data_IF_870874968114
#
_entry.id   IF_870874968114
#
_cell.length_a   1.000
_cell.length_b   1.000
_cell.length_c   1.000
_cell.angle_alpha   90.00
_cell.angle_beta   90.00
_cell.angle_gamma   90.00
#
_symmetry.space_group_name_H-M   'P 1'
#
loop_
_entity.id
_entity.type
_entity.pdbx_description
1 polymer ?
#
# COMPACT_ATOMS: atom_id res chain seq x y z
N UNK A 1 0.90 -23.30 51.11
CA UNK A 1 0.61 -22.05 51.59
C UNK A 1 1.56 -21.52 51.04
N UNK A 2 0.80 -20.69 49.40
CA UNK A 2 1.58 -19.64 48.65
C UNK A 2 1.56 -17.99 49.81
N UNK A 3 3.19 -17.97 50.32
CA UNK A 3 3.36 -16.85 51.11
C UNK A 3 3.09 -15.66 49.97
N UNK A 4 2.78 -14.33 50.91
CA UNK A 4 1.94 -13.01 50.54
C UNK A 4 3.22 -12.24 49.44
N UNK A 5 3.86 -12.88 49.41
CA UNK A 5 5.43 -11.95 49.34
C UNK A 5 6.16 -12.88 47.81
N UNK A 6 5.49 -13.80 47.41
CA UNK A 6 5.43 -14.67 46.07
C UNK A 6 4.66 -13.82 45.35
N UNK A 7 3.57 -13.34 45.42
CA UNK A 7 2.31 -12.56 44.80
C UNK A 7 2.73 -11.41 43.93
N UNK A 8 3.62 -10.43 45.40
CA UNK A 8 3.91 -8.68 44.78
C UNK A 8 5.06 -8.90 43.75
N UNK A 9 5.95 -10.32 43.77
CA UNK A 9 6.72 -10.30 43.12
C UNK A 9 6.01 -10.50 41.42
N UNK A 10 5.64 -10.96 41.20
CA UNK A 10 4.49 -11.65 39.44
C UNK A 10 4.08 -10.34 39.53
N UNK A 11 2.98 -9.13 40.57
CA UNK A 11 2.84 -8.36 39.95
C UNK A 11 3.78 -7.12 39.77
N UNK A 12 4.94 -7.10 39.86
CA UNK A 12 5.73 -5.95 39.79
C UNK A 12 6.37 -6.13 38.33
N UNK A 13 6.55 -7.71 37.99
CA UNK A 13 6.82 -7.68 35.94
C UNK A 13 5.70 -7.61 35.68
N UNK A 14 4.43 -7.38 35.27
CA UNK A 14 3.39 -7.10 34.74
C UNK A 14 3.32 -5.80 34.75
N UNK A 15 3.72 -4.91 35.37
CA UNK A 15 3.51 -3.58 35.36
C UNK A 15 4.67 -2.70 34.67
N UNK A 16 5.56 -3.15 34.14
CA UNK A 16 6.89 -2.16 33.74
C UNK A 16 7.22 -2.79 32.77
N UNK A 17 6.75 -3.34 31.83
CA UNK A 17 7.16 -3.42 30.04
C UNK A 17 6.10 -3.00 29.31
N UNK A 18 5.00 -2.43 29.92
CA UNK A 18 3.86 -1.60 29.04
C UNK A 18 4.01 -0.33 28.41
N UNK A 19 4.92 0.39 28.82
CA UNK A 19 6.11 2.10 28.93
C UNK A 19 6.81 1.97 27.80
N UNK A 20 6.88 1.05 27.09
CA UNK A 20 7.77 1.25 25.40
C UNK A 20 6.76 1.22 24.24
N UNK A 21 6.03 1.76 23.97
CA UNK A 21 5.64 2.13 22.70
C UNK A 21 4.90 3.40 22.57
N UNK A 22 5.02 4.48 23.12
CA UNK A 22 4.83 5.59 22.63
C UNK A 22 5.54 5.85 21.21
N UNK A 23 5.44 5.48 20.17
CA UNK A 23 5.85 5.78 18.59
C UNK A 23 5.07 6.95 18.74
N UNK A 24 5.63 8.31 18.83
CA UNK A 24 5.59 9.17 18.91
C UNK A 24 5.75 8.99 16.83
N UNK A 25 4.43 9.26 16.46
CA UNK A 25 3.95 10.10 15.12
C UNK A 25 5.14 10.99 14.41
N UNK A 26 6.11 10.24 14.05
CA UNK A 26 7.26 11.12 13.14
C UNK A 26 6.23 12.16 12.13
N UNK A 27 6.66 13.25 12.29
CA UNK A 27 6.27 13.97 10.85
C UNK A 27 6.37 13.37 9.90
N UNK A 28 5.09 12.90 9.14
CA UNK A 28 5.62 12.78 7.56
C UNK A 28 6.25 13.83 6.72
N UNK A 29 7.32 13.42 5.93
CA UNK A 29 7.77 13.81 5.06
C UNK A 29 9.48 14.30 4.72
N UNK A 30 10.22 13.92 5.84
CA UNK A 30 11.60 13.62 5.51
C UNK A 30 12.27 11.97 5.93
N UNK A 31 12.61 11.36 4.43
CA UNK A 31 13.10 10.23 4.60
C UNK A 31 14.33 10.64 3.56
N UNK A 32 15.63 11.71 3.24
CA UNK A 32 16.39 11.63 2.48
C UNK A 32 17.20 10.23 2.15
N UNK A 33 16.70 8.95 2.61
CA UNK A 33 17.66 7.72 2.41
C UNK A 33 17.44 7.01 1.06
N UNK A 34 17.83 5.83 1.14
CA UNK A 34 17.97 4.98 0.13
C UNK A 34 16.21 4.55 -0.09
N UNK A 35 15.51 4.53 1.16
CA UNK A 35 14.11 4.08 1.44
C UNK A 35 13.05 5.29 0.64
N UNK A 36 11.60 4.47 -0.41
CA UNK A 36 10.15 5.38 -0.48
C UNK A 36 10.50 5.99 0.83
N UNK A 37 9.33 7.38 0.08
CA UNK A 37 9.26 8.00 1.20
C UNK A 37 7.52 7.56 1.62
N UNK A 38 7.14 7.77 2.99
CA UNK A 38 6.21 7.54 3.40
C UNK A 38 4.52 7.82 3.02
N UNK A 39 3.70 6.90 3.32
CA UNK A 39 1.90 7.23 3.22
C UNK A 39 2.16 7.27 1.69
N UNK A 40 2.09 6.31 0.62
CA UNK A 40 2.12 6.35 -0.25
C UNK A 40 0.70 6.01 -0.74
N UNK A 41 0.60 6.79 -2.23
CA UNK A 41 -0.79 6.45 -2.55
C UNK A 41 -0.77 6.16 -3.88
N UNK A 42 -1.87 5.35 -4.23
CA UNK A 42 -2.09 5.07 -5.63
C UNK A 42 -3.68 6.03 -6.78
N UNK A 43 -3.33 6.42 -7.14
CA UNK A 43 -4.92 6.98 -8.16
C UNK A 43 -5.05 6.27 -9.42
N UNK A 44 -6.28 5.77 -9.65
CA UNK A 44 -6.44 5.02 -10.66
C UNK A 44 -8.02 5.77 -11.18
N UNK A 45 -8.15 6.19 -12.25
CA UNK A 45 -9.37 6.49 -12.87
C UNK A 45 -9.33 5.08 -14.38
N UNK A 46 -11.19 5.05 -13.58
CA UNK A 46 -11.96 4.57 -14.35
C UNK A 46 -12.14 4.76 -15.99
N UNK A 47 -12.52 3.55 -16.94
CA UNK A 47 -12.75 3.75 -18.56
C UNK A 47 -14.54 4.48 -18.79
N UNK A 48 -15.10 3.88 -17.55
CA UNK A 48 -16.51 4.06 -17.90
C UNK A 48 -17.45 4.71 -16.73
N UNK A 49 -18.24 5.02 -16.87
CA UNK A 49 -18.99 5.98 -15.78
C UNK A 49 -19.84 4.76 -14.43
N UNK A 50 -19.09 5.13 -13.33
CA UNK A 50 -19.04 6.71 -12.82
C UNK A 50 -17.73 6.90 -13.13
N UNK A 51 -17.15 8.10 -13.30
CA UNK A 51 -15.47 8.31 -13.96
C UNK A 51 -15.44 9.09 -13.16
N UNK A 52 -14.08 9.21 -12.23
CA UNK A 52 -13.18 9.78 -11.43
C UNK A 52 -12.15 8.94 -10.93
N UNK A 53 -11.70 9.66 -10.09
CA UNK A 53 -10.37 9.13 -9.05
C UNK A 53 -10.52 8.15 -8.39
N UNK A 54 -10.04 6.78 -8.02
CA UNK A 54 -10.23 5.88 -6.83
C UNK A 54 -8.74 6.41 -6.60
N UNK A 55 -8.62 6.97 -5.20
CA UNK A 55 -7.31 7.04 -4.63
C UNK A 55 -7.05 6.17 -3.36
N UNK A 56 -6.08 4.85 -3.57
CA UNK A 56 -5.36 4.25 -2.70
C UNK A 56 -4.24 4.71 -1.34
N UNK A 57 -4.74 5.12 -0.34
CA UNK A 57 -3.32 5.51 0.37
C UNK A 57 -3.01 4.57 1.66
N UNK A 58 -1.82 4.05 1.52
CA UNK A 58 -1.39 3.44 2.69
C UNK A 58 -0.44 4.03 3.67
N UNK A 59 -0.79 4.34 5.06
CA UNK A 59 0.00 4.76 5.94
C UNK A 59 0.82 3.96 6.39
N UNK A 60 2.02 4.38 7.15
CA UNK A 60 3.26 4.00 7.69
C UNK A 60 4.54 4.27 6.75
N UNK A 61 5.49 3.78 7.17
CA UNK A 61 6.62 3.38 6.86
C UNK A 61 7.07 2.62 5.90
N UNK A 62 8.02 2.41 4.84
CA UNK A 62 8.05 1.66 3.88
C UNK A 62 8.00 0.27 4.65
N UNK A 63 8.18 -0.20 5.41
CA UNK A 63 8.25 -1.71 5.85
C UNK A 63 7.24 -1.98 6.23
N UNK A 64 6.11 -1.02 6.79
CA UNK A 64 4.72 -1.47 7.00
C UNK A 64 3.64 -1.03 5.83
N UNK A 65 4.07 -0.36 5.50
CA UNK A 65 3.56 -0.39 3.57
C UNK A 65 3.87 -1.81 2.46
N UNK A 66 4.71 -2.09 2.72
CA UNK A 66 4.76 -3.51 1.87
C UNK A 66 4.26 -4.67 2.36
N UNK A 67 3.54 -4.52 3.78
CA UNK A 67 2.91 -5.66 4.33
C UNK A 67 1.25 -5.90 4.67
N UNK A 68 0.75 -4.38 4.12
CA UNK A 68 -0.63 -3.99 3.47
C UNK A 68 -1.05 -4.47 1.93
N UNK A 69 -1.86 -4.71 2.42
CA UNK A 69 -2.98 -5.36 0.95
C UNK A 69 -4.26 -4.26 1.16
N UNK A 70 -4.63 -3.59 -0.62
CA UNK A 70 -5.58 -2.68 -0.29
C UNK A 70 -6.86 -3.54 -1.37
N UNK A 71 -8.19 -3.45 -0.83
CA UNK A 71 -8.85 -4.03 -2.33
C UNK A 71 -9.46 -2.83 -2.91
N UNK A 72 -10.03 -2.77 -4.15
CA UNK A 72 -10.12 -1.80 -5.02
C UNK A 72 -12.39 -2.29 -4.94
N UNK A 73 -12.18 -2.24 -6.60
CA UNK A 73 -14.02 -2.77 -6.90
C UNK A 73 -13.88 -3.75 -7.68
N UNK A 74 -12.65 -4.08 -8.85
CA UNK A 74 -13.09 -5.05 -9.43
C UNK A 74 -13.64 -4.60 -10.89
N UNK A 75 -13.25 -3.66 -11.29
CA UNK A 75 -14.34 -3.17 -12.19
C UNK A 75 -14.06 -3.82 -13.45
N UNK A 76 -14.70 -3.89 -14.07
CA UNK A 76 -14.95 -4.68 -15.26
C UNK A 76 -14.22 -3.82 -17.00
N UNK A 77 -14.55 -2.86 -16.67
CA UNK A 77 -14.10 -1.66 -17.92
C UNK A 77 -12.69 -1.67 -17.45
N UNK A 78 -11.71 -1.66 -16.50
CA UNK A 78 -10.56 -1.35 -15.90
C UNK A 78 -10.15 0.20 -15.88
N UNK A 79 -8.71 0.47 -15.81
CA UNK A 79 -8.59 1.87 -15.25
C UNK A 79 -7.67 2.15 -16.81
N UNK A 80 -7.49 3.43 -17.12
CA UNK A 80 -7.22 4.54 -18.27
C UNK A 80 -6.21 4.97 -17.74
N UNK A 81 -6.08 4.94 -16.42
CA UNK A 81 -4.71 6.13 -15.62
C UNK A 81 -4.51 5.60 -14.58
N UNK A 82 -3.65 5.35 -14.25
CA UNK A 82 -2.76 4.79 -12.75
C UNK A 82 -1.53 5.91 -12.73
N UNK A 83 -1.21 6.29 -11.22
CA UNK A 83 -0.02 7.14 -10.95
C UNK A 83 0.37 6.85 -9.45
N UNK A 84 1.06 6.30 -9.18
CA UNK A 84 1.52 6.11 -7.78
C UNK A 84 2.46 7.60 -7.34
N UNK A 85 2.30 8.08 -5.78
CA UNK A 85 2.73 9.24 -5.54
C UNK A 85 3.43 8.97 -3.97
N UNK A 86 4.25 9.37 -3.10
CA UNK A 86 5.01 10.81 -3.99
C UNK A 86 6.37 10.28 -4.58
N UNK A 87 6.68 10.79 -5.45
CA UNK A 87 8.00 10.22 -5.90
C UNK A 87 9.19 10.70 -5.12
N UNK A 88 10.70 10.42 -5.46
CA UNK A 88 11.80 10.60 -4.55
C UNK A 88 11.70 12.50 -4.50
N UNK A 89 12.11 12.58 -3.09
CA UNK A 89 12.11 14.49 -3.66
C UNK A 89 13.40 15.11 -4.22
N UNK A 90 14.42 14.08 -3.96
CA UNK A 90 15.72 14.31 -4.61
C UNK A 90 15.80 14.80 -6.29
N UNK A 91 15.28 13.37 -7.16
CA UNK A 91 15.50 13.23 -8.51
C UNK A 91 14.37 13.23 -9.26
N UNK A 92 12.70 13.25 -8.30
CA UNK A 92 11.73 12.95 -9.21
C UNK A 92 11.18 11.82 -9.75
N UNK A 93 12.21 10.42 -9.46
CA UNK A 93 11.77 9.06 -9.44
C UNK A 93 10.92 8.59 -8.87
N UNK A 94 10.12 7.53 -9.77
CA UNK A 94 8.76 7.18 -8.99
C UNK A 94 9.62 6.32 -7.65
N UNK A 95 8.80 6.42 -6.69
CA UNK A 95 9.55 5.83 -5.19
C UNK A 95 8.66 4.77 -4.94
N UNK A 96 7.47 3.79 -5.64
CA UNK A 96 6.89 3.30 -5.50
C UNK A 96 5.95 3.06 -7.01
N UNK A 97 5.85 1.48 -6.75
CA UNK A 97 4.52 0.74 -7.85
C UNK A 97 3.58 0.00 -6.98
N UNK A 98 2.98 -0.05 -7.55
CA UNK A 98 1.76 -1.00 -7.10
C UNK A 98 1.90 -2.42 -7.45
N UNK A 99 1.94 -3.53 -7.39
CA UNK A 99 1.30 -4.83 -7.61
C UNK A 99 -0.12 -5.05 -8.01
N UNK A 100 -0.26 -5.73 -9.09
CA UNK A 100 -2.06 -5.13 -9.43
C UNK A 100 -2.59 -6.87 -9.37
N UNK A 101 -3.78 -7.44 -8.45
CA UNK A 101 -4.00 -8.43 -8.57
C UNK A 101 -5.79 -8.51 -9.35
N UNK A 102 -5.99 -9.96 -9.66
CA UNK A 102 -6.70 -10.18 -10.21
C UNK A 102 -7.38 -10.88 -9.06
N UNK A 103 -7.04 -11.14 -7.95
CA UNK A 103 -8.39 -11.40 -6.73
C UNK A 103 -8.12 -10.66 -5.40
N UNK A 104 -8.98 -10.52 -4.83
CA UNK A 104 -8.86 -10.00 -3.64
C UNK A 104 -8.01 -10.61 -2.49
N UNK A 105 -7.46 -9.61 -1.54
CA UNK A 105 -6.82 -10.00 -0.78
C UNK A 105 -4.95 -10.48 -0.80
N UNK A 106 -4.75 -9.76 -2.21
CA UNK A 106 -2.99 -9.80 -2.70
C UNK A 106 -2.63 -11.34 -2.73
N UNK A 107 -3.42 -11.95 -2.99
CA UNK A 107 -3.40 -13.63 -3.54
C UNK A 107 -3.13 -14.14 -4.47
N UNK A 108 -1.84 -15.32 -4.60
CA UNK A 108 -1.32 -15.55 -5.81
C UNK A 108 -0.20 -14.39 -6.24
N UNK A 109 -0.06 -14.49 -7.98
CA UNK A 109 1.18 -13.79 -8.60
C UNK A 109 0.82 -12.91 -8.93
N UNK A 110 1.42 -11.44 -8.45
CA UNK A 110 0.78 -10.22 -9.12
C UNK A 110 0.58 -10.27 -10.73
N UNK A 111 -0.22 -9.94 -11.91
CA UNK A 111 -0.49 -9.62 -13.02
C UNK A 111 0.40 -8.34 -13.42
N UNK A 112 0.58 -7.51 -12.95
CA UNK A 112 1.52 -6.51 -13.38
C UNK A 112 2.11 -6.10 -11.98
N UNK A 113 3.15 -5.29 -12.18
CA UNK A 113 3.62 -4.39 -11.24
C UNK A 113 4.30 -3.04 -12.02
N UNK A 114 3.42 -1.23 -11.62
CA UNK A 114 3.72 -0.35 -12.36
C UNK A 114 3.76 0.97 -11.45
N UNK A 115 4.45 1.65 -11.85
CA UNK A 115 4.12 2.91 -10.81
C UNK A 115 3.40 3.86 -11.76
N UNK A 116 3.41 3.91 -12.85
CA UNK A 116 2.29 4.66 -13.73
C UNK A 116 1.47 4.33 -15.44
N UNK A 117 0.58 4.49 -15.87
CA UNK A 117 -0.21 4.37 -16.55
C UNK A 117 -0.91 5.22 -16.86
N UNK A 118 -0.67 5.48 -18.84
CA UNK A 118 -1.68 6.72 -19.35
C UNK A 118 -1.60 6.36 -20.46
N UNK A 119 -3.24 5.57 -20.63
CA UNK A 119 -3.67 5.37 -21.80
C UNK A 119 -4.32 5.94 -22.28
N UNK A 120 -4.30 7.33 -22.02
CA UNK A 120 -4.75 8.22 -23.35
C UNK A 120 -6.26 7.62 -23.94
N UNK A 121 -7.35 6.83 -22.38
CA UNK A 121 -8.91 6.74 -22.94
C UNK A 121 -8.66 4.70 -23.12
N UNK A 122 -7.18 4.17 -23.13
CA UNK A 122 -7.91 3.15 -23.95
C UNK A 122 -7.64 2.38 -22.38
N UNK A 123 -8.13 1.37 -22.16
CA UNK A 123 -8.17 0.90 -20.54
C UNK A 123 -6.45 0.14 -20.45
N UNK A 124 -6.02 -0.24 -19.50
CA UNK A 124 -4.76 -1.16 -19.32
C UNK A 124 -5.18 -2.64 -20.00
N UNK A 125 -4.27 -2.90 -20.45
CA UNK A 125 -4.81 -4.30 -21.43
C UNK A 125 -4.44 -5.32 -20.45
N UNK A 126 -5.31 -6.25 -20.09
CA UNK A 126 -5.36 -7.71 -19.48
C UNK A 126 -3.85 -8.44 -20.20
N UNK A 127 -2.59 -8.86 -19.01
CA UNK A 127 -1.78 -9.33 -19.60
C UNK A 127 -1.69 -11.03 -20.30
N UNK A 128 -2.37 -11.52 -19.69
CA UNK A 128 -3.07 -13.03 -20.19
C UNK A 128 -3.74 -12.68 -21.40
N UNK A 129 -4.44 -11.82 -21.36
CA UNK A 129 -5.59 -11.25 -22.48
C UNK A 129 -5.46 -10.15 -23.48
N UNK A 130 -4.28 -9.44 -23.79
CA UNK A 130 -4.53 -8.17 -24.05
C UNK A 130 -5.99 -7.23 -24.71
N UNK A 131 -6.73 -8.13 -25.39
CA UNK A 131 -7.76 -7.79 -25.96
C UNK A 131 -9.04 -7.16 -25.24
N UNK A 132 -8.96 -7.66 -23.63
CA UNK A 132 -9.67 -6.94 -22.60
C UNK A 132 -8.92 -6.41 -21.39
N UNK A 133 -9.88 -5.19 -20.56
CA UNK A 133 -9.41 -4.56 -19.47
C UNK A 133 -9.09 -5.55 -18.91
N UNK A 134 -7.45 -4.88 -17.70
CA UNK A 134 -7.02 -5.69 -16.74
C UNK A 134 -8.29 -5.47 -15.60
N UNK A 135 -8.92 -6.46 -15.14
CA UNK A 135 -9.49 -6.37 -14.13
C UNK A 135 -8.78 -6.49 -12.48
N UNK A 136 -8.75 -5.42 -11.87
CA UNK A 136 -7.90 -5.43 -10.98
C UNK A 136 -8.77 -5.27 -9.53
N UNK A 137 -8.70 -5.98 -8.39
CA UNK A 137 -9.53 -6.52 -7.29
C UNK A 137 -8.62 -6.10 -6.34
N UNK A 138 -7.26 -6.11 -6.33
CA UNK A 138 -6.37 -5.66 -5.27
C UNK A 138 -4.93 -5.25 -5.85
N UNK A 139 -4.19 -4.43 -4.59
CA UNK A 139 -2.80 -3.77 -4.74
C UNK A 139 -2.10 -3.61 -3.57
N UNK A 140 -1.16 -3.95 -4.06
CA UNK A 140 0.43 -4.00 -2.70
C UNK A 140 1.02 -3.17 -3.33
N UNK A 141 1.37 -2.06 -2.46
CA UNK A 141 2.72 -0.98 -2.76
C UNK A 141 4.30 -1.98 -2.84
N UNK A 142 5.22 -1.64 -3.40
CA UNK A 142 6.51 -2.64 -3.19
C UNK A 142 7.31 -0.52 -3.96
N UNK A 143 8.80 -0.94 -3.29
CA UNK A 143 9.51 -0.02 -3.82
C UNK A 143 9.80 -0.17 -5.23
N UNK A 144 10.04 1.18 -6.41
CA UNK A 144 10.40 1.24 -7.13
C UNK A 144 11.26 0.75 -7.50
#
# INVERSE_FOLDING_TARGET
MLTIQHVLLLALIAVLAIAAATATPVPNGQNPGPFPPNDPLVTLYWAQEPRGPTTVQVYGDYLSVIKECRGLEGRADGFVYLQTQPPYANDGRDAWKVRLYRDWGCTGAPVAEISSYKGKGSAYPDPANPKIPLIVKSIKFVPA
#
